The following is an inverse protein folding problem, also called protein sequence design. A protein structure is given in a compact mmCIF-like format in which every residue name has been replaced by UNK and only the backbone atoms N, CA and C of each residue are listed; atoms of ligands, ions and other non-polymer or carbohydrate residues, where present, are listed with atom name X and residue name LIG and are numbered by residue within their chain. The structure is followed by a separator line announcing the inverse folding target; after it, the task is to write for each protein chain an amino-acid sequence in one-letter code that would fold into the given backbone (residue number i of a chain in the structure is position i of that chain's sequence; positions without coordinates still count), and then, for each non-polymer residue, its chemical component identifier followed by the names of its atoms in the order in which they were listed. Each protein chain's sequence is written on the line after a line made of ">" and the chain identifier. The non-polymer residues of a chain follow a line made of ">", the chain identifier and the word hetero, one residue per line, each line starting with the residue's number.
data_IF_719915477642
#
_entry.id   IF_719915477642
#
_cell.length_a   1.000
_cell.length_b   1.000
_cell.length_c   1.000
_cell.angle_alpha   90.00
_cell.angle_beta   90.00
_cell.angle_gamma   90.00
#
_symmetry.space_group_name_H-M   'P 1'
#
loop_
_entity.id
_entity.type
_entity.pdbx_description
1 polymer ?
#
# COMPACT_ATOMS: atom_id res chain seq x y z
N UNK A 1 13.80 32.34 43.44
CA UNK A 1 12.56 31.52 43.01
C UNK A 1 11.79 32.03 41.57
N UNK A 2 11.74 31.01 40.31
CA UNK A 2 11.33 31.92 38.80
C UNK A 2 9.69 31.62 39.31
N UNK A 3 8.97 32.69 38.45
CA UNK A 3 7.55 33.04 38.69
C UNK A 3 7.14 32.28 37.32
N UNK A 4 6.04 32.11 37.59
CA UNK A 4 5.42 30.93 36.17
C UNK A 4 5.40 31.56 35.21
N UNK A 5 5.19 32.75 34.85
CA UNK A 5 5.29 33.47 33.11
C UNK A 5 6.58 33.67 32.51
N UNK A 6 7.65 33.81 33.37
CA UNK A 6 9.29 33.38 33.05
C UNK A 6 9.65 31.86 33.45
N UNK A 7 9.02 30.93 33.85
CA UNK A 7 9.30 29.76 33.65
C UNK A 7 8.29 29.47 32.09
N UNK A 8 7.46 29.83 31.84
CA UNK A 8 7.17 29.14 30.03
C UNK A 8 7.83 30.17 29.46
N UNK A 9 8.19 31.19 29.50
CA UNK A 9 8.88 32.01 28.89
C UNK A 9 10.20 31.24 28.15
N UNK A 10 10.97 30.74 29.40
CA UNK A 10 11.92 29.55 28.93
C UNK A 10 11.92 28.70 28.11
N UNK A 11 10.85 27.53 28.77
CA UNK A 11 10.43 26.38 28.10
C UNK A 11 10.09 26.37 26.96
N UNK A 12 9.01 27.37 26.53
CA UNK A 12 8.80 28.04 24.87
C UNK A 12 10.20 28.40 24.02
N UNK A 13 11.35 29.09 24.67
CA UNK A 13 12.57 29.45 24.26
C UNK A 13 13.26 28.30 23.90
N UNK A 14 13.51 27.03 24.71
CA UNK A 14 14.14 26.40 24.45
C UNK A 14 13.62 25.18 23.35
N UNK A 15 14.93 25.00 22.31
CA UNK A 15 14.71 24.65 21.02
C UNK A 15 15.38 23.29 21.11
N UNK A 16 14.58 21.93 21.20
CA UNK A 16 15.36 20.56 21.38
C UNK A 16 15.56 20.43 20.08
N UNK A 17 16.55 19.93 19.27
CA UNK A 17 17.13 20.04 18.61
C UNK A 17 17.20 17.29 18.53
N UNK A 18 15.96 17.12 17.39
CA UNK A 18 16.45 16.27 17.24
C UNK A 18 16.65 15.71 16.47
N UNK A 19 17.60 14.60 16.43
CA UNK A 19 18.49 14.26 15.09
C UNK A 19 17.65 13.02 14.45
N UNK A 20 17.89 12.80 13.16
CA UNK A 20 17.51 11.90 12.14
C UNK A 20 18.09 10.25 12.40
N UNK A 21 17.26 9.91 11.66
CA UNK A 21 17.80 8.02 11.37
C UNK A 21 17.00 7.71 10.46
N UNK A 22 17.67 6.78 9.49
CA UNK A 22 17.23 5.69 9.00
C UNK A 22 16.66 4.70 9.34
N UNK A 23 15.80 4.17 9.39
CA UNK A 23 14.82 3.04 9.87
C UNK A 23 14.26 2.09 8.62
N UNK A 24 14.19 0.67 8.71
CA UNK A 24 12.79 0.11 8.11
C UNK A 24 12.05 0.54 8.20
N UNK A 25 11.19 0.68 6.46
CA UNK A 25 9.58 1.29 6.69
C UNK A 25 8.50 0.68 7.53
N UNK A 26 8.91 -1.24 7.82
CA UNK A 26 7.68 -2.04 9.04
C UNK A 26 8.54 -1.32 10.25
N UNK A 27 9.22 -0.51 10.31
CA UNK A 27 9.72 -0.13 11.91
C UNK A 27 8.98 1.53 12.20
N UNK A 28 8.73 1.78 11.45
CA UNK A 28 8.66 2.92 11.09
C UNK A 28 7.42 3.96 11.91
N UNK A 29 6.07 3.17 12.01
CA UNK A 29 5.72 2.93 12.81
C UNK A 29 5.18 4.13 13.86
N UNK A 30 4.20 5.54 13.97
CA UNK A 30 4.11 6.42 14.86
C UNK A 30 5.82 7.57 14.91
N UNK A 31 6.63 7.49 14.07
CA UNK A 31 7.54 7.96 13.86
C UNK A 31 7.72 9.19 12.69
N UNK A 32 8.34 10.35 12.71
CA UNK A 32 7.80 11.69 11.79
C UNK A 32 8.82 11.99 10.62
N UNK A 33 7.92 11.64 9.58
CA UNK A 33 9.10 11.70 8.33
C UNK A 33 9.48 12.99 8.00
N UNK A 34 10.84 12.90 8.00
CA UNK A 34 11.44 14.57 7.49
C UNK A 34 12.07 14.72 6.31
N UNK A 35 11.54 14.13 5.07
CA UNK A 35 11.31 14.76 3.73
C UNK A 35 10.27 14.25 2.84
N UNK A 36 9.57 14.92 1.84
CA UNK A 36 8.24 14.16 1.43
C UNK A 36 9.34 12.69 0.58
N UNK A 37 8.07 11.79 0.52
CA UNK A 37 8.46 10.74 0.22
C UNK A 37 7.46 10.38 -1.65
N UNK A 38 7.89 10.08 -2.79
CA UNK A 38 7.92 10.29 -3.68
C UNK A 38 7.87 8.45 -4.50
N UNK A 39 6.85 8.33 -5.24
CA UNK A 39 6.82 7.06 -5.77
C UNK A 39 7.75 6.92 -6.75
N UNK A 40 8.67 5.42 -6.59
CA UNK A 40 9.93 5.47 -8.05
C UNK A 40 9.28 4.91 -9.02
N UNK A 41 8.34 4.18 -8.87
CA UNK A 41 7.77 2.75 -9.83
C UNK A 41 6.52 3.63 -10.35
N UNK A 42 5.64 2.32 -10.98
CA UNK A 42 4.11 2.78 -11.09
C UNK A 42 3.58 1.61 -10.82
N UNK A 43 2.70 1.41 -9.98
CA UNK A 43 1.68 0.39 -9.15
C UNK A 43 0.04 0.68 -9.62
N UNK A 44 -0.55 -0.67 -10.03
CA UNK A 44 0.70 -1.64 -10.91
C UNK A 44 1.53 -1.68 -11.81
N UNK A 45 2.42 -2.60 -11.82
CA UNK A 45 3.71 -2.38 -12.33
C UNK A 45 3.17 -2.88 -14.21
N UNK A 46 2.08 -3.27 -14.26
CA UNK A 46 1.60 -4.17 -15.28
C UNK A 46 0.13 -3.62 -15.81
N UNK A 47 -0.53 -3.73 -16.91
CA UNK A 47 -1.97 -4.11 -17.17
C UNK A 47 -2.34 -5.21 -16.66
N UNK A 48 -3.05 -5.56 -16.09
CA UNK A 48 -3.78 -6.89 -15.69
C UNK A 48 -5.27 -6.64 -15.86
N UNK A 49 -5.92 -8.26 -15.00
CA UNK A 49 -6.72 -8.37 -15.61
C UNK A 49 -7.99 -8.28 -14.27
N UNK A 50 -9.13 -7.78 -14.39
CA UNK A 50 -9.83 -6.85 -13.02
C UNK A 50 -10.58 -8.37 -12.25
N UNK A 51 -10.62 -9.12 -13.52
CA UNK A 51 -12.14 -10.41 -13.20
C UNK A 51 -11.10 -11.60 -13.94
N UNK A 52 -11.49 -12.83 -13.42
CA UNK A 52 -11.69 -14.29 -14.07
C UNK A 52 -12.40 -14.19 -15.05
N UNK A 53 -11.93 -14.34 -16.60
CA UNK A 53 -12.34 -14.55 -17.49
C UNK A 53 -11.53 -14.94 -18.63
N UNK A 54 -12.22 -14.26 -20.32
CA UNK A 54 -10.73 -14.26 -21.50
C UNK A 54 -11.09 -12.99 -21.88
N UNK A 55 -9.62 -12.66 -22.35
CA UNK A 55 -8.68 -11.40 -22.53
C UNK A 55 -8.94 -12.04 -24.02
N UNK A 56 -9.34 -10.86 -25.05
CA UNK A 56 -9.46 -10.51 -25.99
C UNK A 56 -8.91 -9.77 -26.55
N UNK A 57 -8.96 -9.65 -28.24
CA UNK A 57 -8.58 -8.59 -29.00
C UNK A 57 -9.74 -7.96 -28.95
N UNK A 58 -10.57 -6.43 -28.65
CA UNK A 58 -11.83 -6.03 -29.21
C UNK A 58 -12.05 -5.83 -30.42
N UNK A 59 -10.82 -5.64 -31.56
CA UNK A 59 -11.46 -5.61 -33.05
C UNK A 59 -11.86 -6.79 -33.31
N UNK A 60 -10.86 -7.84 -33.02
CA UNK A 60 -11.96 -9.18 -34.02
C UNK A 60 -12.87 -9.39 -32.86
N UNK A 61 -13.89 -8.30 -32.31
CA UNK A 61 -15.68 -8.58 -32.46
C UNK A 61 -16.16 -7.47 -32.85
N UNK A 62 -15.48 -6.69 -33.73
CA UNK A 62 -16.26 -5.29 -33.89
C UNK A 62 -17.38 -6.21 -34.90
N UNK A 63 -17.26 -7.19 -35.53
CA UNK A 63 -18.93 -7.39 -36.94
C UNK A 63 -19.48 -8.51 -36.06
N UNK A 64 -19.15 -9.23 -35.17
CA UNK A 64 -20.16 -10.33 -34.32
C UNK A 64 -21.24 -9.47 -33.62
N UNK A 65 -22.24 -10.20 -33.81
CA UNK A 65 -23.81 -10.29 -33.35
C UNK A 65 -24.05 -11.57 -33.15
N UNK A 66 -25.74 -11.91 -32.52
CA UNK A 66 -26.25 -12.98 -32.44
C UNK A 66 -26.26 -13.73 -33.59
N UNK A 67 -26.31 -13.63 -34.83
CA UNK A 67 -26.37 -14.10 -35.66
C UNK A 67 -25.13 -14.40 -36.45
N UNK A 68 -24.26 -13.88 -36.10
CA UNK A 68 -22.52 -14.05 -36.43
C UNK A 68 -21.41 -14.42 -35.35
N UNK A 69 -21.86 -15.28 -34.34
CA UNK A 69 -20.95 -15.57 -33.47
C UNK A 69 -19.58 -16.32 -33.70
N UNK A 70 -18.73 -15.82 -33.56
CA UNK A 70 -17.42 -16.54 -33.80
C UNK A 70 -16.36 -17.40 -32.35
N UNK A 71 -16.00 -18.81 -32.86
CA UNK A 71 -15.01 -19.20 -31.95
C UNK A 71 -13.77 -18.52 -31.34
N UNK A 72 -13.45 -18.58 -30.67
CA UNK A 72 -12.20 -18.14 -30.08
C UNK A 72 -11.30 -18.89 -29.72
N UNK A 73 -10.36 -18.93 -30.24
CA UNK A 73 -9.30 -20.49 -29.51
C UNK A 73 -8.48 -20.28 -27.66
N UNK A 74 -8.69 -21.06 -27.36
CA UNK A 74 -7.88 -20.67 -26.21
C UNK A 74 -6.09 -21.28 -26.33
N UNK A 75 -5.47 -20.04 -26.15
CA UNK A 75 -3.90 -20.31 -26.64
C UNK A 75 -3.90 -20.60 -24.84
N UNK A 76 -3.34 -20.36 -24.10
CA UNK A 76 -2.89 -20.42 -22.30
C UNK A 76 -4.16 -20.16 -21.77
N UNK A 77 -4.03 -20.89 -20.23
CA UNK A 77 -4.53 -20.26 -19.02
C UNK A 77 -3.22 -19.45 -18.33
N UNK A 78 -3.38 -18.38 -18.04
CA UNK A 78 -2.74 -17.39 -17.15
C UNK A 78 -2.96 -17.37 -15.65
N UNK A 79 -2.48 -17.60 -14.58
CA UNK A 79 -2.60 -17.20 -13.27
C UNK A 79 -1.80 -15.66 -13.20
N UNK A 80 -2.31 -14.95 -12.07
CA UNK A 80 -1.86 -14.20 -11.19
C UNK A 80 0.07 -14.55 -11.13
N UNK A 81 0.92 -13.94 -11.50
CA UNK A 81 2.26 -14.65 -11.18
C UNK A 81 3.22 -15.10 -12.11
N UNK A 82 2.47 -15.37 -13.31
CA UNK A 82 2.74 -16.18 -14.41
C UNK A 82 2.77 -15.06 -15.48
N UNK A 83 4.03 -15.74 -16.21
CA UNK A 83 4.35 -14.99 -17.35
C UNK A 83 3.70 -14.93 -18.70
N UNK A 84 3.21 -13.55 -18.72
CA UNK A 84 2.24 -13.12 -19.94
C UNK A 84 2.79 -13.44 -21.78
N UNK A 85 3.59 -13.96 -21.71
CA UNK A 85 4.34 -14.30 -22.98
C UNK A 85 3.71 -15.29 -23.74
N UNK A 86 3.23 -14.90 -25.33
CA UNK A 86 3.07 -15.83 -26.15
C UNK A 86 3.53 -15.77 -27.66
N UNK A 87 4.02 -17.20 -27.88
CA UNK A 87 4.84 -17.34 -28.66
C UNK A 87 3.88 -16.22 -30.19
N UNK A 88 2.68 -17.11 -30.84
CA UNK A 88 1.93 -16.04 -31.91
C UNK A 88 0.45 -16.31 -31.42
N UNK A 89 -0.04 -14.50 -31.39
CA UNK A 89 -1.57 -14.35 -31.28
C UNK A 89 -1.61 -14.17 -32.81
N UNK A 90 -2.91 -15.08 -33.20
CA UNK A 90 -3.78 -14.93 -34.21
C UNK A 90 -5.04 -14.47 -34.16
N UNK A 91 -5.81 -14.07 -35.50
CA UNK A 91 -7.15 -13.44 -35.49
C UNK A 91 -7.70 -14.83 -34.69
N UNK A 92 -8.73 -14.17 -33.70
CA UNK A 92 -10.11 -15.18 -33.26
C UNK A 92 -9.13 -16.24 -32.24
N UNK A 93 -8.16 -16.08 -31.62
CA UNK A 93 -7.14 -15.85 -30.11
C UNK A 93 -7.65 -15.32 -28.65
N UNK A 94 -8.18 -16.24 -27.76
CA UNK A 94 -8.04 -15.94 -26.18
C UNK A 94 -6.89 -16.59 -25.21
N UNK A 95 -7.78 -15.69 -24.25
CA UNK A 95 -6.03 -16.40 -23.29
C UNK A 95 -7.29 -16.42 -22.41
N UNK A 96 -7.21 -17.44 -21.35
CA UNK A 96 -8.33 -17.60 -20.03
C UNK A 96 -7.18 -16.83 -19.10
N UNK A 97 -7.44 -15.80 -18.64
CA UNK A 97 -6.64 -15.12 -17.12
C UNK A 97 -7.63 -14.94 -15.69
N UNK A 98 -6.78 -15.31 -14.64
CA UNK A 98 -7.05 -14.69 -13.56
C UNK A 98 -7.09 -13.18 -13.22
N UNK A 99 -8.00 -13.33 -12.22
CA UNK A 99 -7.76 -11.80 -11.79
C UNK A 99 -6.11 -11.83 -11.14
N UNK A 100 -5.83 -10.08 -11.48
CA UNK A 100 -4.22 -10.10 -11.21
C UNK A 100 -3.45 -10.81 -12.42
N UNK A 101 -3.68 -11.53 -13.05
CA UNK A 101 -2.83 -11.76 -14.33
C UNK A 101 -2.69 -10.83 -15.56
N UNK A 102 -1.57 -10.70 -15.66
CA UNK A 102 -0.72 -9.75 -16.56
C UNK A 102 -1.42 -10.03 -18.18
N UNK A 103 -2.16 -8.76 -18.51
CA UNK A 103 -2.72 -9.45 -20.23
C UNK A 103 -1.57 -9.47 -20.95
N UNK A 104 -1.76 -10.59 -21.44
CA UNK A 104 -0.49 -10.56 -22.74
C UNK A 104 -0.56 -9.61 -23.66
N UNK A 105 0.40 -9.62 -24.64
CA UNK A 105 0.21 -8.02 -26.02
C UNK A 105 -0.24 -8.64 -26.62
N UNK A 106 -1.36 -8.07 -27.64
CA UNK A 106 -2.34 -8.37 -28.50
C UNK A 106 -3.84 -8.53 -28.24
N UNK A 107 -4.02 -8.38 -26.72
CA UNK A 107 -5.24 -8.19 -26.04
C UNK A 107 -5.24 -7.34 -25.43
N UNK A 108 -6.50 -6.54 -25.44
CA UNK A 108 -6.73 -5.01 -24.53
C UNK A 108 -8.50 -5.07 -23.55
N UNK A 109 -8.96 -6.36 -23.80
CA UNK A 109 -10.37 -6.54 -22.99
C UNK A 109 -10.77 -7.87 -22.32
N UNK A 110 -11.31 -7.73 -21.54
CA UNK A 110 -11.45 -8.93 -20.59
C UNK A 110 -12.83 -9.62 -20.87
N UNK A 111 -13.39 -10.63 -21.22
CA UNK A 111 -14.73 -11.16 -20.71
C UNK A 111 -14.56 -11.88 -19.82
N UNK A 112 -15.55 -11.56 -19.19
CA UNK A 112 -16.03 -12.17 -17.13
C UNK A 112 -16.26 -13.73 -17.55
N UNK A 113 -15.66 -14.82 -16.50
CA UNK A 113 -16.43 -16.24 -17.37
C UNK A 113 -17.47 -16.62 -17.18
N UNK A 114 -18.22 -15.58 -16.56
CA UNK A 114 -19.64 -15.60 -16.56
C UNK A 114 -20.82 -14.92 -17.63
N UNK A 115 -20.05 -14.66 -18.11
CA UNK A 115 -20.91 -14.03 -19.79
C UNK A 115 -21.05 -14.84 -20.95
N UNK A 116 -19.87 -16.08 -20.97
CA UNK A 116 -18.81 -16.86 -22.07
C UNK A 116 -19.67 -18.31 -22.07
N UNK A 117 -20.10 -18.99 -23.02
CA UNK A 117 -20.16 -20.32 -23.28
C UNK A 117 -18.84 -20.54 -23.90
N UNK A 118 -18.57 -21.64 -23.10
CA UNK A 118 -16.77 -22.23 -22.47
C UNK A 118 -17.37 -23.62 -23.18
N UNK A 119 -16.67 -23.89 -24.11
CA UNK A 119 -16.30 -25.47 -24.65
C UNK A 119 -14.99 -26.32 -24.41
N UNK A 120 -15.42 -26.52 -22.99
CA UNK A 120 -13.81 -27.06 -22.24
C UNK A 120 -13.01 -28.40 -23.21
N UNK A 121 -14.17 -28.86 -23.91
CA UNK A 121 -13.45 -30.41 -24.88
C UNK A 121 -12.59 -30.08 -25.73
N UNK A 122 -12.80 -28.83 -26.50
CA UNK A 122 -11.86 -28.25 -27.56
C UNK A 122 -11.41 -26.69 -27.72
N UNK A 123 -11.26 -26.42 -26.38
CA UNK A 123 -10.64 -25.44 -25.62
C UNK A 123 -10.64 -24.10 -26.55
N UNK A 124 -12.15 -23.66 -26.55
CA UNK A 124 -12.63 -22.30 -27.06
C UNK A 124 -13.36 -21.88 -26.58
N UNK A 125 -13.83 -20.51 -26.72
CA UNK A 125 -15.00 -19.75 -26.35
C UNK A 125 -15.53 -19.05 -27.69
N UNK A 126 -17.39 -19.79 -27.12
CA UNK A 126 -17.98 -18.61 -28.24
C UNK A 126 -18.53 -17.19 -27.89
N UNK A 127 -18.37 -16.14 -28.58
CA UNK A 127 -18.57 -14.94 -28.64
C UNK A 127 -19.55 -14.09 -29.83
N UNK A 128 -20.70 -13.90 -29.39
CA UNK A 128 -22.15 -13.55 -30.07
C UNK A 128 -22.05 -11.92 -30.37
N UNK A 129 -21.19 -11.32 -29.24
CA UNK A 129 -21.45 -9.59 -29.67
C UNK A 129 -20.18 -9.20 -29.63
N UNK A 130 -19.94 -7.54 -29.90
CA UNK A 130 -18.89 -6.73 -29.74
C UNK A 130 -19.05 -6.64 -28.53
N UNK A 131 -17.55 -6.28 -28.56
CA UNK A 131 -16.73 -5.98 -26.74
C UNK A 131 -15.96 -4.35 -26.79
N UNK A 132 -16.47 -3.56 -26.27
CA UNK A 132 -15.27 -2.27 -25.50
C UNK A 132 -14.11 -2.82 -25.36
N UNK A 133 -13.18 -2.19 -25.96
CA UNK A 133 -11.93 -1.88 -25.79
C UNK A 133 -11.67 -1.67 -24.01
N UNK A 134 -10.71 -1.95 -23.50
CA UNK A 134 -10.27 -1.68 -22.27
C UNK A 134 -11.72 -1.96 -21.06
N UNK A 135 -12.07 -2.59 -21.66
CA UNK A 135 -12.99 -3.38 -20.32
C UNK A 135 -12.36 -4.54 -19.58
N UNK A 136 -13.02 -4.43 -18.10
CA UNK A 136 -12.32 -5.11 -17.18
C UNK A 136 -10.68 -5.62 -17.08
N UNK A 137 -10.29 -4.29 -17.05
CA UNK A 137 -8.64 -4.25 -16.64
C UNK A 137 -8.55 -2.85 -15.99
N UNK A 138 -7.47 -3.63 -15.25
CA UNK A 138 -6.94 -2.90 -14.15
C UNK A 138 -5.11 -2.59 -14.92
N UNK A 139 -5.39 -1.07 -14.94
CA UNK A 139 -4.04 -0.21 -16.01
C UNK A 139 -2.85 -0.50 -15.28
N UNK A 140 -1.59 -0.31 -15.98
CA UNK A 140 -0.65 -0.07 -15.14
C UNK A 140 -0.60 1.23 -14.48
N UNK A 141 -0.01 1.48 -13.07
CA UNK A 141 -0.20 3.17 -12.53
C UNK A 141 -1.39 3.04 -12.59
N UNK A 142 -2.53 2.83 -12.01
CA UNK A 142 -3.45 3.14 -12.00
C UNK A 142 -3.78 3.69 -10.18
N UNK A 143 -2.87 3.05 -9.87
CA UNK A 143 -3.12 3.22 -8.00
C UNK A 143 -1.67 4.38 -7.83
N UNK A 144 -0.75 3.92 -8.25
CA UNK A 144 0.46 4.90 -8.26
C UNK A 144 1.24 5.15 -9.59
N UNK A 145 1.32 6.53 -9.69
CA UNK A 145 2.13 6.61 -10.98
C UNK A 145 3.48 7.41 -10.31
N UNK A 146 5.02 7.33 -10.93
CA UNK A 146 5.90 7.62 -11.08
C UNK A 146 5.74 9.09 -10.30
N UNK A 147 6.30 9.51 -9.49
CA UNK A 147 6.09 11.11 -8.77
C UNK A 147 5.51 11.40 -8.13
N UNK A 148 4.57 10.77 -7.98
CA UNK A 148 3.31 11.09 -6.99
C UNK A 148 3.82 10.80 -5.62
N UNK A 149 2.94 11.89 -5.14
CA UNK A 149 3.68 11.97 -3.65
C UNK A 149 2.93 10.92 -2.70
N UNK A 150 3.85 9.90 -1.76
CA UNK A 150 3.36 9.22 -0.71
C UNK A 150 2.91 9.56 0.48
N UNK A 151 3.59 10.36 1.16
CA UNK A 151 4.07 10.99 2.32
C UNK A 151 4.92 12.26 2.39
N UNK A 152 4.14 13.02 3.22
CA UNK A 152 4.63 14.45 2.88
C UNK A 152 5.18 14.77 4.33
N UNK A 153 6.76 15.29 4.34
CA UNK A 153 7.68 15.44 5.34
C UNK A 153 6.74 16.28 6.61
N UNK A 154 7.09 16.25 7.86
CA UNK A 154 6.11 16.26 8.81
C UNK A 154 5.44 15.26 9.27
N UNK A 155 4.72 14.58 8.18
CA UNK A 155 3.52 12.76 8.76
C UNK A 155 4.21 12.52 9.77
N UNK A 156 2.91 11.98 10.82
CA UNK A 156 3.42 10.83 11.63
C UNK A 156 2.77 9.71 10.56
N UNK A 157 3.79 8.50 10.66
CA UNK A 157 3.57 7.29 10.07
C UNK A 157 2.62 6.67 10.75
N UNK A 158 1.51 6.08 9.31
CA UNK A 158 0.41 5.39 10.24
C UNK A 158 0.00 3.71 9.33
N UNK A 159 -0.13 3.01 9.73
CA UNK A 159 -0.47 1.53 9.17
C UNK A 159 -0.64 1.73 7.32
N UNK A 160 -0.96 2.63 7.13
CA UNK A 160 -1.69 2.76 5.79
C UNK A 160 -0.20 3.60 4.92
N UNK A 161 0.23 4.38 5.64
CA UNK A 161 2.05 4.36 4.65
C UNK A 161 2.60 3.02 5.32
N UNK A 162 2.84 2.26 5.97
CA UNK A 162 3.33 0.94 6.06
C UNK A 162 3.39 0.01 4.56
N UNK A 163 1.58 -0.07 4.82
CA UNK A 163 1.06 -0.23 3.42
C UNK A 163 1.75 -0.11 1.92
N UNK A 164 1.49 1.66 1.86
CA UNK A 164 2.28 1.99 0.61
C UNK A 164 3.60 1.88 0.25
N UNK A 165 4.31 1.66 1.81
CA UNK A 165 5.82 1.69 1.59
C UNK A 165 5.70 0.42 0.87
N UNK A 166 5.39 -0.46 1.56
CA UNK A 166 5.97 -2.12 1.01
C UNK A 166 5.16 -2.42 -0.44
N UNK A 167 4.07 -2.08 -0.49
CA UNK A 167 3.69 -2.34 -2.54
C UNK A 167 4.70 -1.64 -3.16
N UNK A 168 5.20 -0.29 -2.80
CA UNK A 168 6.17 0.23 -3.61
C UNK A 168 7.18 -0.03 -3.35
N UNK A 169 7.99 -1.08 -2.74
CA UNK A 169 9.50 -1.84 -2.35
C UNK A 169 9.80 -0.59 -1.81
N UNK A 170 9.55 0.56 -0.81
CA UNK A 170 10.53 1.44 -0.08
C UNK A 170 10.62 0.47 1.19
N UNK A 171 11.82 0.07 1.18
CA UNK A 171 12.50 -0.57 2.55
C UNK A 171 13.17 0.26 3.60
N UNK A 172 13.32 1.13 3.51
CA UNK A 172 13.95 2.45 4.41
C UNK A 172 13.29 4.17 4.38
N UNK A 173 13.17 4.46 5.35
CA UNK A 173 12.39 5.49 5.44
C UNK A 173 13.19 6.52 6.76
N UNK A 174 13.32 8.09 6.01
CA UNK A 174 14.20 8.92 6.87
C UNK A 174 12.92 9.66 7.76
N UNK A 175 13.90 9.38 9.50
CA UNK A 175 12.55 9.90 10.43
C UNK A 175 13.15 10.28 11.55
N UNK A 176 12.32 11.35 12.51
CA UNK A 176 13.21 11.61 13.49
C UNK A 176 13.32 10.81 14.94
N UNK A 177 14.72 11.04 15.00
CA UNK A 177 14.83 10.05 16.18
C UNK A 177 13.59 10.07 17.59
N UNK A 178 13.30 9.25 17.99
CA UNK A 178 12.77 9.40 19.30
C UNK A 178 13.66 10.10 20.06
N UNK A 179 13.04 10.75 20.98
CA UNK A 179 13.66 11.55 22.11
C UNK A 179 14.11 10.87 23.16
N UNK A 180 14.85 10.86 24.10
CA UNK A 180 15.07 10.62 25.37
C UNK A 180 14.35 11.16 26.13
N UNK A 181 13.57 10.88 27.11
CA UNK A 181 12.73 11.70 28.45
C UNK A 181 13.47 11.08 29.35
N UNK A 182 13.62 12.41 30.56
CA UNK A 182 13.86 11.93 31.27
C UNK A 182 13.01 12.56 32.68
N UNK A 183 12.41 11.72 33.33
CA UNK A 183 11.38 12.24 34.88
C UNK A 183 12.04 12.42 35.71
N UNK A 184 12.30 13.38 36.50
CA UNK A 184 12.60 13.34 38.10
C UNK A 184 11.40 13.88 38.99
N UNK A 185 10.98 12.69 39.49
CA UNK A 185 10.14 13.19 40.80
C UNK A 185 10.68 13.94 41.58
N UNK A 186 10.39 14.86 42.65
CA UNK A 186 11.57 15.74 43.32
C UNK A 186 10.52 15.70 44.35
N UNK A 187 10.73 16.04 45.69
CA UNK A 187 10.23 16.41 47.19
C UNK A 187 10.85 15.21 48.45
N UNK A 188 10.73 15.81 49.50
CA UNK A 188 11.73 15.10 50.37
C UNK A 188 10.31 14.21 51.09
N UNK A 189 9.21 13.75 50.85
CA UNK A 189 7.88 13.35 51.01
C UNK A 189 8.18 12.18 49.49
N UNK A 190 8.72 12.21 49.11
CA UNK A 190 8.08 11.37 48.16
C UNK A 190 9.03 10.26 48.22
N UNK A 191 8.73 8.64 48.32
CA UNK A 191 9.36 7.54 48.50
C UNK A 191 9.17 6.85 47.66
N UNK A 192 10.06 5.77 47.15
CA UNK A 192 9.85 4.25 46.55
C UNK A 192 10.01 3.21 47.43
N UNK A 193 10.42 3.32 48.64
CA UNK A 193 9.79 2.52 49.42
C UNK A 193 8.38 1.43 49.88
N UNK A 194 8.59 0.42 50.01
CA UNK A 194 7.30 -0.84 50.06
C UNK A 194 6.58 -0.26 51.10
N UNK A 195 7.37 0.13 52.59
CA UNK A 195 6.89 0.56 53.77
C UNK A 195 7.28 2.03 54.01
N UNK A 196 6.41 2.95 54.15
CA UNK A 196 6.34 4.53 53.81
C UNK A 196 5.64 4.73 55.09
N UNK A 197 6.44 5.62 55.86
CA UNK A 197 5.54 6.25 57.26
C UNK A 197 4.62 7.64 56.43
N UNK A 198 3.48 7.73 57.69
CA UNK A 198 3.16 8.82 57.64
C UNK A 198 2.69 10.02 56.82
N UNK A 199 3.86 10.74 57.04
CA UNK A 199 4.49 12.05 56.27
C UNK A 199 5.01 11.61 54.82
N UNK A 200 5.13 10.39 54.05
CA UNK A 200 5.93 10.14 53.34
C UNK A 200 4.64 10.05 51.98
N UNK A 201 4.84 10.20 51.05
CA UNK A 201 4.10 9.52 49.62
C UNK A 201 4.85 8.64 48.58
N UNK A 202 4.01 7.72 48.22
CA UNK A 202 4.38 6.93 47.29
C UNK A 202 5.03 7.68 45.90
N UNK A 203 5.96 7.08 45.25
CA UNK A 203 6.53 8.07 43.99
C UNK A 203 5.49 7.50 43.10
N UNK A 204 3.77 7.78 42.60
CA UNK A 204 3.31 7.17 41.54
C UNK A 204 3.02 7.70 40.32
N UNK A 205 3.57 9.44 40.47
CA UNK A 205 3.98 10.10 39.00
C UNK A 205 5.11 9.73 38.10
N UNK A 206 6.26 9.00 38.79
CA UNK A 206 7.03 8.54 37.96
C UNK A 206 6.57 7.27 36.88
N UNK A 207 6.33 6.47 37.33
CA UNK A 207 5.55 5.14 36.84
C UNK A 207 4.43 5.55 36.01
N UNK A 208 3.35 6.35 36.61
CA UNK A 208 2.64 6.79 35.40
C UNK A 208 3.32 7.80 34.26
N UNK A 209 4.25 8.37 34.67
CA UNK A 209 4.14 9.16 33.25
C UNK A 209 5.29 7.96 32.09
N UNK A 210 6.09 6.68 32.81
CA UNK A 210 6.49 5.89 32.20
C UNK A 210 5.54 5.09 31.57
N UNK A 211 4.52 4.45 31.96
CA UNK A 211 3.49 4.05 31.22
C UNK A 211 3.13 4.35 30.44
N UNK A 212 2.68 5.83 30.31
CA UNK A 212 2.57 6.82 28.81
C UNK A 212 3.56 6.82 27.95
N UNK A 213 4.78 6.56 28.28
CA UNK A 213 6.05 6.52 27.73
C UNK A 213 5.73 5.45 26.59
N UNK A 214 5.19 4.19 26.61
CA UNK A 214 5.10 3.31 25.81
C UNK A 214 4.21 3.45 24.67
N UNK A 215 3.64 4.71 24.80
CA UNK A 215 2.80 4.39 23.44
C UNK A 215 2.69 5.72 22.24
N UNK A 216 4.13 6.07 22.62
CA UNK A 216 4.80 6.94 21.82
C UNK A 216 6.23 6.40 21.06
#
# INVERSE_FOLDING_TARGET
>A
MINYKKAIKILTKSKIKIKDELVDSSKSINRVIIKDIYCSVRYPAGTNAAFDGFAVNSKDTNKLNKNNAQNFKILKTISAGDSPKLNKVKKFSTVEVMTGALIPKGFDTIIPIEKIIFHSKNRYITISNKVKKNQHIRYAGSDYKKKDLIVKKGTIIQPSHILAFKTLGITKVKVKKKPNILFFSTGNEISNDKNIVNWKVRNSNSHYIKSLSNNF
#
